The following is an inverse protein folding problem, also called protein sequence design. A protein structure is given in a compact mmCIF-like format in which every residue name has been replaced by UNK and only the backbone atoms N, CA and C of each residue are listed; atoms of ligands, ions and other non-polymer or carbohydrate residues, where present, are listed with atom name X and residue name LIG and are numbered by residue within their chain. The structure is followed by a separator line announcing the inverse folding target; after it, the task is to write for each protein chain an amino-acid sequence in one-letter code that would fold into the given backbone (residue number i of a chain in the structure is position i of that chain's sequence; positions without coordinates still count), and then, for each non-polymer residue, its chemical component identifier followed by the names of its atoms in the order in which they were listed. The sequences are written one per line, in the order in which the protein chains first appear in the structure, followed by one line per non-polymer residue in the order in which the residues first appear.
data_IF_652923709591
#
_entry.id   IF_652923709591
#
_cell.length_a   1.000
_cell.length_b   1.000
_cell.length_c   1.000
_cell.angle_alpha   90.00
_cell.angle_beta   90.00
_cell.angle_gamma   90.00
#
_symmetry.space_group_name_H-M   'P 1'
#
loop_
_entity.id
_entity.type
_entity.pdbx_description
1 polymer ?
#
# COMPACT_ATOMS: atom_id res chain seq x y z
N UNK A 1 22.08 -17.65 9.72
CA UNK A 1 21.23 -17.62 9.50
C UNK A 1 20.83 -17.38 7.64
N UNK A 2 19.82 -17.83 6.95
CA UNK A 2 19.19 -17.54 5.73
C UNK A 2 18.75 -16.47 5.76
N UNK A 3 19.57 -15.17 4.78
CA UNK A 3 19.48 -13.95 4.59
C UNK A 3 17.95 -13.72 3.92
N UNK A 4 17.41 -12.98 4.15
CA UNK A 4 16.08 -12.37 3.38
C UNK A 4 16.91 -10.71 2.81
N UNK A 5 16.00 -10.73 1.29
CA UNK A 5 16.34 -9.20 1.27
C UNK A 5 14.81 -8.59 0.51
N UNK A 6 15.53 -7.48 0.35
CA UNK A 6 14.09 -6.69 -0.13
C UNK A 6 14.47 -6.51 -1.56
N UNK A 7 12.97 -7.06 -2.23
CA UNK A 7 12.81 -7.34 -4.01
C UNK A 7 12.08 -6.32 -4.66
N UNK A 8 11.68 -5.35 -3.35
CA UNK A 8 10.91 -3.94 -3.95
C UNK A 8 10.19 -2.98 -2.92
N UNK A 9 10.80 -1.75 -3.54
CA UNK A 9 10.19 -1.18 -2.38
C UNK A 9 9.68 0.52 -2.66
N UNK A 10 8.13 0.55 -2.38
CA UNK A 10 7.83 2.05 -2.51
C UNK A 10 7.55 2.67 -1.12
N UNK A 11 7.39 4.24 -1.13
CA UNK A 11 7.14 4.59 -0.36
C UNK A 11 6.98 5.84 -0.89
N UNK A 12 5.94 6.83 0.32
CA UNK A 12 5.73 8.50 -0.12
C UNK A 12 6.06 9.00 1.15
N UNK A 13 6.21 10.51 0.92
CA UNK A 13 6.38 11.51 2.15
C UNK A 13 5.81 12.74 1.39
N UNK A 14 5.73 13.47 2.49
CA UNK A 14 4.91 15.01 2.03
C UNK A 14 6.02 16.45 2.41
N UNK A 15 6.50 17.49 1.42
CA UNK A 15 7.03 18.38 1.91
C UNK A 15 6.63 18.90 3.58
N UNK A 16 7.34 19.22 4.33
CA UNK A 16 6.48 19.76 5.30
C UNK A 16 6.02 20.86 5.26
N UNK A 17 6.02 22.03 4.27
CA UNK A 17 5.50 23.07 3.81
C UNK A 17 3.82 22.41 3.65
N UNK A 18 4.08 21.47 2.17
CA UNK A 18 2.40 21.03 2.01
C UNK A 18 1.97 20.17 2.92
N UNK A 19 2.41 19.92 3.58
CA UNK A 19 2.54 18.84 5.32
C UNK A 19 1.41 20.06 6.39
N UNK A 20 1.83 21.55 6.45
CA UNK A 20 0.60 22.55 6.98
C UNK A 20 0.05 22.50 6.25
N UNK A 21 0.03 22.81 4.90
CA UNK A 21 -1.53 23.21 4.55
C UNK A 21 -2.62 21.71 4.11
N UNK A 22 -1.97 20.63 4.52
CA UNK A 22 -2.96 19.84 4.29
C UNK A 22 -3.29 19.48 5.75
N UNK A 23 -2.59 20.02 7.02
CA UNK A 23 -3.09 19.92 7.96
C UNK A 23 -4.11 21.14 8.70
N UNK A 24 -3.84 22.36 7.82
CA UNK A 24 -5.08 23.02 7.75
C UNK A 24 -6.00 22.92 7.16
N UNK A 25 -5.99 22.46 5.92
CA UNK A 25 -7.06 21.53 5.49
C UNK A 25 -7.66 20.25 6.38
N UNK A 26 -7.25 19.55 7.29
CA UNK A 26 -8.09 18.61 8.50
C UNK A 26 -8.83 19.33 9.07
N UNK A 27 -8.23 20.59 9.30
CA UNK A 27 -9.34 21.49 10.75
C UNK A 27 -10.28 22.55 10.18
N UNK A 28 -10.20 22.28 8.51
CA UNK A 28 -11.58 23.06 8.18
C UNK A 28 -11.02 25.09 7.98
N UNK A 29 -9.82 24.86 7.43
CA UNK A 29 -9.38 26.35 7.81
C UNK A 29 -10.05 27.01 6.35
N UNK A 30 -10.47 28.53 6.53
CA UNK A 30 -11.13 28.72 5.87
C UNK A 30 -9.79 30.33 5.83
N UNK A 31 -9.80 31.02 4.41
CA UNK A 31 -8.89 32.65 4.25
C UNK A 31 -9.98 33.74 4.66
N UNK A 32 -9.64 34.21 5.88
CA UNK A 32 -10.70 35.49 6.25
C UNK A 32 -10.76 36.68 5.08
N UNK A 33 -9.48 36.94 4.26
CA UNK A 33 -10.08 37.84 3.34
C UNK A 33 -8.93 37.38 2.16
N UNK A 34 -9.44 37.25 1.07
CA UNK A 34 -8.48 37.50 -0.57
C UNK A 34 -8.19 38.91 -0.20
N UNK A 35 -6.73 39.46 0.22
CA UNK A 35 -6.02 40.74 -0.05
C UNK A 35 -5.81 40.28 -1.24
N UNK A 36 -7.16 41.38 -2.54
CA UNK A 36 -6.44 41.66 -4.04
C UNK A 36 -4.97 41.59 -3.69
N UNK A 37 -4.38 40.58 -3.74
CA UNK A 37 -2.92 40.99 -4.13
C UNK A 37 -2.71 40.98 -5.55
N UNK A 38 -2.32 41.88 -6.34
CA UNK A 38 -2.08 41.97 -7.63
C UNK A 38 -1.76 40.68 -8.48
N UNK A 39 -2.54 40.32 -9.22
CA UNK A 39 -2.25 38.81 -9.82
C UNK A 39 -0.99 39.16 -9.98
N UNK A 40 -0.02 38.45 -9.86
CA UNK A 40 1.14 38.45 -10.21
C UNK A 40 1.46 37.75 -11.88
N UNK A 41 1.98 38.48 -12.40
CA UNK A 41 2.34 38.55 -13.92
C UNK A 41 2.32 37.13 -14.67
N UNK A 42 1.94 36.29 -14.46
CA UNK A 42 2.63 34.55 -14.73
C UNK A 42 1.44 34.06 -14.67
N UNK A 43 0.64 34.12 -15.78
CA UNK A 43 -0.52 33.35 -16.26
C UNK A 43 0.66 32.77 -17.22
N UNK A 44 1.81 32.22 -16.86
CA UNK A 44 2.59 31.30 -17.79
C UNK A 44 1.73 29.90 -17.35
N UNK A 45 1.27 29.19 -18.34
CA UNK A 45 1.56 27.97 -18.66
C UNK A 45 3.31 27.44 -18.53
N UNK A 46 3.21 27.03 -17.30
CA UNK A 46 4.51 26.52 -17.14
C UNK A 46 4.94 25.18 -17.61
N UNK A 47 5.83 25.60 -18.87
CA UNK A 47 6.10 24.60 -19.52
C UNK A 47 7.23 23.77 -19.22
N UNK A 48 6.58 22.54 -19.52
CA UNK A 48 7.96 21.38 -19.03
C UNK A 48 9.17 21.61 -18.88
N UNK A 49 9.86 23.09 -19.52
CA UNK A 49 11.01 23.78 -19.60
C UNK A 49 11.30 24.46 -18.08
N UNK A 50 10.16 24.68 -17.86
CA UNK A 50 10.47 26.07 -16.88
C UNK A 50 10.79 25.66 -15.20
N UNK A 51 10.39 24.27 -14.89
CA UNK A 51 10.88 23.50 -13.96
C UNK A 51 12.13 23.59 -13.54
N UNK A 52 12.95 23.90 -14.14
CA UNK A 52 14.30 23.97 -14.14
C UNK A 52 15.26 25.33 -13.63
N UNK A 53 14.58 25.99 -12.38
CA UNK A 53 15.29 27.54 -11.98
C UNK A 53 15.47 27.29 -10.69
N UNK A 54 16.92 27.13 -10.58
CA UNK A 54 17.68 27.63 -8.98
C UNK A 54 17.52 29.18 -8.50
N UNK A 55 16.51 29.60 -9.33
CA UNK A 55 16.30 31.07 -8.78
C UNK A 55 15.06 31.63 -8.17
N UNK A 56 14.16 30.22 -7.40
CA UNK A 56 13.04 30.51 -6.55
C UNK A 56 13.49 29.42 -5.28
N UNK A 57 13.41 29.94 -4.52
CA UNK A 57 13.49 28.79 -3.15
C UNK A 57 12.05 29.27 -2.78
N UNK A 58 11.23 27.69 -3.57
CA UNK A 58 9.90 27.52 -3.13
C UNK A 58 9.66 27.36 -1.82
N UNK A 59 10.85 26.91 -1.22
CA UNK A 59 10.31 26.28 0.02
C UNK A 59 10.00 28.03 0.64
N UNK A 60 11.01 29.12 0.55
CA UNK A 60 11.01 30.33 1.48
C UNK A 60 9.67 30.88 0.98
N UNK A 61 9.27 30.50 -0.03
CA UNK A 61 8.25 31.90 -0.82
C UNK A 61 7.10 31.18 -0.26
N UNK A 62 6.83 29.46 0.28
CA UNK A 62 5.53 28.79 0.69
C UNK A 62 4.91 29.37 2.06
N UNK A 63 6.76 29.22 2.92
CA UNK A 63 6.66 29.90 4.10
C UNK A 63 6.11 31.38 4.67
N UNK A 64 6.37 31.99 3.81
CA UNK A 64 6.41 33.60 3.62
C UNK A 64 5.07 33.41 3.41
N UNK A 65 4.23 33.14 2.45
CA UNK A 65 2.81 33.18 2.32
C UNK A 65 1.99 32.68 3.54
N UNK A 66 2.76 31.00 3.77
CA UNK A 66 1.81 30.98 5.10
C UNK A 66 1.75 31.77 6.23
N UNK A 67 2.80 32.59 6.59
CA UNK A 67 2.54 33.90 7.67
C UNK A 67 2.09 34.60 7.36
N UNK A 68 2.00 34.85 6.10
CA UNK A 68 1.12 36.43 5.89
C UNK A 68 -0.34 35.90 5.59
N UNK A 69 -0.77 35.09 5.78
CA UNK A 69 -2.19 34.37 5.05
C UNK A 69 -2.65 34.38 6.49
N UNK A 70 -4.25 34.99 7.09
CA UNK A 70 -5.04 35.39 8.08
C UNK A 70 -5.76 33.45 7.93
N UNK A 71 -6.04 32.93 8.67
CA UNK A 71 -6.71 31.64 9.04
C UNK A 71 -7.73 31.85 9.91
N UNK A 72 -9.57 31.28 9.62
CA UNK A 72 -9.91 30.89 10.24
C UNK A 72 -10.18 29.46 10.59
N UNK A 73 -10.59 28.59 11.57
CA UNK A 73 -10.22 27.38 11.56
C UNK A 73 -11.67 26.69 12.49
N UNK A 74 -12.45 25.97 11.47
CA UNK A 74 -13.99 25.47 12.37
C UNK A 74 -15.08 25.86 11.45
N UNK A 75 -14.78 27.21 10.74
CA UNK A 75 -16.32 27.68 10.27
C UNK A 75 -16.27 27.32 9.04
N UNK A 76 -15.93 26.42 8.28
CA UNK A 76 -15.91 25.76 7.08
C UNK A 76 -16.40 24.23 6.89
N UNK A 77 -18.02 24.03 6.80
CA UNK A 77 -18.48 23.09 7.16
C UNK A 77 -18.18 22.10 5.73
N UNK A 78 -17.37 22.58 4.93
CA UNK A 78 -17.03 22.30 3.72
C UNK A 78 -16.57 20.42 3.49
N UNK A 79 -15.95 19.73 2.79
CA UNK A 79 -15.42 18.69 2.89
C UNK A 79 -14.09 18.48 2.92
N UNK A 80 -13.20 18.00 3.38
CA UNK A 80 -11.70 18.10 3.35
C UNK A 80 -11.21 17.91 1.83
N UNK A 81 -11.23 17.66 0.95
CA UNK A 81 -11.13 17.87 -0.25
C UNK A 81 -11.68 18.92 -1.17
N UNK A 82 -12.50 19.95 -0.68
CA UNK A 82 -13.13 21.07 -1.28
C UNK A 82 -12.16 22.15 -0.42
N UNK A 83 -11.92 22.17 0.82
CA UNK A 83 -10.69 22.52 1.95
C UNK A 83 -9.51 23.10 1.00
N UNK A 84 -9.20 21.59 0.78
CA UNK A 84 -7.53 21.17 0.45
C UNK A 84 -7.87 21.91 -0.92
N UNK A 85 -8.84 21.51 -1.90
CA UNK A 85 -8.74 22.85 -3.23
C UNK A 85 -8.13 23.83 -3.13
N UNK A 86 -9.43 24.88 -2.61
CA UNK A 86 -9.21 26.44 -1.65
C UNK A 86 -7.90 26.43 -1.47
N UNK A 87 -7.40 25.59 -0.15
CA UNK A 87 -6.33 26.23 -0.05
C UNK A 87 -5.28 25.90 -0.80
N UNK A 88 -4.82 24.78 -1.82
CA UNK A 88 -3.84 24.26 -3.13
C UNK A 88 -4.18 25.53 -3.83
N UNK A 89 -5.06 26.02 -4.20
CA UNK A 89 -5.48 27.20 -5.11
C UNK A 89 -4.89 28.46 -4.76
N UNK A 90 -5.03 28.60 -3.65
CA UNK A 90 -4.24 29.58 -2.37
C UNK A 90 -3.05 29.76 -2.77
N UNK A 91 -2.37 28.72 -2.51
CA UNK A 91 -0.81 28.88 -2.40
C UNK A 91 -0.18 28.58 -3.58
N UNK A 92 -1.54 28.34 -5.17
CA UNK A 92 -0.91 28.34 -6.36
C UNK A 92 -0.20 26.45 -6.59
N UNK A 93 -1.21 25.66 -7.38
CA UNK A 93 -0.77 24.13 -7.78
C UNK A 93 0.86 24.16 -8.46
N UNK A 94 0.93 25.05 -9.04
CA UNK A 94 2.49 24.99 -10.07
C UNK A 94 3.71 25.19 -9.04
N UNK A 95 3.22 26.29 -7.92
CA UNK A 95 4.43 26.11 -6.38
C UNK A 95 4.28 24.91 -6.30
N UNK A 96 3.26 24.09 -5.79
CA UNK A 96 3.26 23.16 -4.84
C UNK A 96 4.14 21.96 -5.22
N UNK A 97 3.89 22.02 -6.66
CA UNK A 97 4.30 20.98 -7.62
C UNK A 97 5.87 21.03 -7.73
N UNK A 98 6.07 22.08 -7.70
CA UNK A 98 8.10 22.61 -8.14
C UNK A 98 8.43 22.05 -6.52
N UNK A 99 7.72 22.42 -5.23
CA UNK A 99 8.84 21.84 -3.89
C UNK A 99 8.29 20.50 -4.26
N UNK A 100 7.38 20.04 -4.76
CA UNK A 100 7.33 18.34 -4.60
C UNK A 100 8.25 18.06 -5.53
N UNK A 101 8.65 18.66 -6.67
CA UNK A 101 9.73 18.02 -7.65
C UNK A 101 10.99 18.55 -6.82
N UNK A 102 11.56 19.61 -6.29
CA UNK A 102 12.65 19.64 -5.78
C UNK A 102 12.79 18.47 -4.27
N UNK A 103 11.91 18.09 -3.78
CA UNK A 103 12.19 16.94 -2.54
C UNK A 103 12.39 15.70 -3.25
N UNK A 104 11.69 15.50 -5.01
CA UNK A 104 12.16 14.55 -5.37
C UNK A 104 13.91 14.73 -5.93
N UNK A 105 14.10 15.73 -6.57
CA UNK A 105 15.68 15.70 -6.93
C UNK A 105 16.78 16.27 -5.52
N UNK A 106 16.21 16.29 -4.84
CA UNK A 106 16.97 16.28 -3.28
C UNK A 106 16.97 14.66 -2.99
N UNK A 107 16.21 14.06 -3.52
CA UNK A 107 15.89 12.73 -2.67
C UNK A 107 17.23 11.72 -3.92
N UNK A 108 16.88 11.93 -5.05
CA UNK A 108 17.89 11.29 -6.10
C UNK A 108 19.35 12.00 -5.72
N UNK A 109 19.60 12.62 -5.48
CA UNK A 109 20.89 13.67 -5.21
C UNK A 109 21.35 12.51 -3.82
N UNK A 110 20.34 12.29 -2.75
CA UNK A 110 20.97 11.21 -1.64
C UNK A 110 20.91 9.75 -2.36
N UNK A 111 20.41 9.66 -3.21
CA UNK A 111 20.95 8.26 -3.61
C UNK A 111 22.08 8.12 -4.02
N UNK A 112 22.34 9.20 -5.05
CA UNK A 112 24.04 9.51 -6.08
C UNK A 112 24.86 9.22 -4.39
N UNK A 113 24.80 9.88 -3.48
CA UNK A 113 25.81 10.48 -2.23
C UNK A 113 25.35 9.72 -0.83
N UNK A 114 24.75 8.95 -1.26
CA UNK A 114 25.22 8.11 0.78
C UNK A 114 23.80 6.96 0.67
N UNK A 115 22.82 6.46 -0.43
CA UNK A 115 22.12 5.13 -0.32
C UNK A 115 22.84 3.84 -1.45
N UNK A 116 23.83 3.87 -2.23
CA UNK A 116 23.97 2.88 -2.66
C UNK A 116 25.75 2.03 -2.18
N UNK A 117 25.90 1.25 -2.40
CA UNK A 117 26.69 0.40 -1.79
C UNK A 117 27.97 0.00 -3.22
N UNK A 118 27.65 0.51 -4.28
CA UNK A 118 28.80 0.41 -5.48
C UNK A 118 28.82 1.82 -6.63
N UNK A 119 29.88 2.06 -6.60
CA UNK A 119 29.78 3.11 -8.48
C UNK A 119 28.87 2.70 -9.17
N UNK A 120 27.79 3.00 -9.27
CA UNK A 120 26.72 2.81 -9.98
C UNK A 120 25.99 4.31 -10.45
N UNK A 121 25.74 4.79 -11.46
CA UNK A 121 25.09 6.04 -12.11
C UNK A 121 23.46 6.08 -12.24
N UNK A 122 23.00 7.04 -11.20
CA UNK A 122 21.75 6.92 -10.95
C UNK A 122 21.03 8.11 -12.32
N UNK A 123 20.22 8.00 -12.73
CA UNK A 123 19.72 8.95 -13.41
C UNK A 123 18.47 8.48 -13.76
N UNK A 124 17.16 9.73 -14.24
CA UNK A 124 16.12 9.81 -14.12
C UNK A 124 15.73 10.25 -15.48
N UNK A 125 14.45 9.53 -16.06
CA UNK A 125 13.90 11.17 -17.16
C UNK A 125 12.26 11.17 -16.77
N UNK A 126 11.88 12.27 -17.06
CA UNK A 126 10.82 12.72 -17.26
C UNK A 126 9.61 11.41 -18.34
N UNK A 127 8.33 11.50 -17.71
CA UNK A 127 7.62 10.81 -18.41
C UNK A 127 6.58 12.12 -18.79
N UNK A 128 5.86 11.04 -20.28
CA UNK A 128 5.13 12.17 -20.74
C UNK A 128 3.78 12.73 -19.72
N UNK A 129 3.27 11.83 -19.14
CA UNK A 129 2.12 11.98 -18.01
C UNK A 129 2.44 11.82 -16.61
N UNK A 130 1.46 12.01 -15.49
CA UNK A 130 1.47 11.23 -14.41
C UNK A 130 1.67 9.72 -13.95
N UNK A 131 1.47 9.62 -12.49
CA UNK A 131 1.43 8.09 -12.67
C UNK A 131 0.62 7.93 -10.96
N UNK A 132 0.01 6.85 -11.03
CA UNK A 132 -1.34 6.92 -9.62
C UNK A 132 -1.37 7.62 -9.23
N UNK A 133 -2.60 8.81 -10.06
CA UNK A 133 -3.20 10.12 -9.30
C UNK A 133 -2.31 11.18 -9.00
N UNK A 134 -0.22 11.00 -9.13
CA UNK A 134 0.51 12.23 -9.20
C UNK A 134 0.41 12.67 -10.75
N UNK A 135 0.36 14.09 -10.91
CA UNK A 135 0.33 14.49 -12.16
C UNK A 135 1.40 14.63 -12.68
N UNK A 136 2.90 14.52 -12.18
CA UNK A 136 3.92 14.40 -12.66
C UNK A 136 4.93 12.99 -12.42
N UNK A 137 5.36 12.39 -13.15
CA UNK A 137 6.56 11.37 -12.90
C UNK A 137 7.60 11.04 -13.97
N UNK A 138 8.57 10.04 -13.63
CA UNK A 138 9.92 9.83 -14.04
C UNK A 138 10.18 8.53 -13.87
N UNK A 139 11.12 8.41 -15.24
CA UNK A 139 11.55 6.47 -14.52
C UNK A 139 13.10 7.11 -14.18
N UNK A 140 13.12 6.18 -13.29
CA UNK A 140 14.41 5.51 -12.39
C UNK A 140 15.82 4.83 -13.47
N UNK A 141 16.40 5.09 -13.47
CA UNK A 141 17.34 4.12 -13.70
C UNK A 141 18.95 3.91 -13.11
N UNK A 142 19.42 2.65 -12.90
CA UNK A 142 20.63 2.50 -12.38
C UNK A 142 21.26 1.77 -13.43
N UNK A 143 22.88 2.52 -13.96
CA UNK A 143 23.53 2.24 -15.52
C UNK A 143 22.86 2.11 -16.46
N UNK A 144 21.75 2.68 -16.94
CA UNK A 144 20.75 2.79 -17.46
C UNK A 144 20.14 1.50 -17.88
N UNK A 145 20.11 0.55 -16.80
CA UNK A 145 18.79 -0.20 -16.67
C UNK A 145 17.52 0.61 -16.05
N UNK A 146 16.44 0.53 -16.22
CA UNK A 146 14.93 0.61 -15.16
C UNK A 146 15.00 -0.13 -14.16
N UNK A 147 15.58 0.85 -13.28
CA UNK A 147 15.47 0.55 -11.75
C UNK A 147 14.11 1.08 -10.59
N UNK A 148 13.33 1.91 -11.34
CA UNK A 148 12.56 2.29 -10.80
C UNK A 148 11.56 3.65 -10.91
N UNK A 149 10.59 4.22 -10.58
CA UNK A 149 9.72 5.65 -10.89
C UNK A 149 9.74 6.19 -9.85
N UNK A 150 9.61 7.51 -9.88
CA UNK A 150 9.76 8.57 -9.09
C UNK A 150 8.13 9.74 -9.98
N UNK A 151 7.15 9.56 -8.94
CA UNK A 151 5.94 11.03 -8.79
C UNK A 151 6.02 12.12 -7.71
N UNK A 152 5.42 13.19 -8.71
CA UNK A 152 5.12 14.00 -7.71
C UNK A 152 4.05 14.84 -8.25
N UNK A 153 3.35 15.47 -6.97
CA UNK A 153 2.73 16.83 -7.06
C UNK A 153 1.53 17.13 -5.66
N UNK A 154 1.38 18.09 -5.72
CA UNK A 154 0.68 18.46 -4.55
C UNK A 154 -0.79 18.02 -4.14
N UNK A 155 -1.76 17.51 -5.35
CA UNK A 155 -2.71 16.90 -5.37
C UNK A 155 -2.86 15.90 -4.67
N UNK A 156 -2.00 14.73 -5.07
CA UNK A 156 -2.02 13.25 -4.62
C UNK A 156 -1.21 13.50 -3.42
N UNK A 157 -0.78 14.64 -2.19
CA UNK A 157 -0.49 14.73 -1.14
C UNK A 157 1.28 14.51 -1.06
N UNK A 158 1.90 15.19 -2.37
CA UNK A 158 3.58 15.43 -2.04
C UNK A 158 4.33 13.88 -3.00
N UNK A 159 5.52 13.39 -2.52
CA UNK A 159 6.51 12.57 -3.30
C UNK A 159 6.05 10.90 -2.87
N UNK A 160 6.06 10.69 -4.20
CA UNK A 160 6.15 8.69 -4.37
C UNK A 160 7.72 8.37 -5.12
N UNK A 161 8.32 7.81 -4.38
CA UNK A 161 9.36 7.02 -4.95
C UNK A 161 8.96 5.13 -5.18
N UNK A 162 9.40 4.48 -6.17
CA UNK A 162 9.51 3.05 -6.22
C UNK A 162 10.65 2.86 -6.85
N UNK A 163 11.78 1.53 -6.02
CA UNK A 163 12.17 0.85 -7.01
C UNK A 163 12.23 -0.56 -6.63
N UNK A 164 12.68 -1.05 -8.36
CA UNK A 164 12.55 -2.76 -8.17
C UNK A 164 13.32 -3.44 -7.60
N UNK A 165 13.66 -4.90 -8.10
CA UNK A 165 13.90 -5.45 -7.55
C UNK A 165 15.75 -5.45 -7.69
N UNK A 166 16.09 -4.92 -8.77
CA UNK A 166 17.39 -4.40 -9.64
C UNK A 166 17.55 -3.26 -9.14
N UNK A 167 16.83 -2.04 -8.74
CA UNK A 167 17.64 -1.20 -8.02
C UNK A 167 17.57 -1.52 -6.45
N UNK A 168 16.67 -2.19 -5.89
CA UNK A 168 17.24 -2.44 -4.87
C UNK A 168 18.58 -3.21 -4.31
N UNK A 169 18.99 -4.04 -5.30
CA UNK A 169 19.92 -4.94 -5.13
C UNK A 169 21.20 -3.84 -4.70
N UNK A 170 21.19 -2.82 -5.28
CA UNK A 170 22.52 -1.44 -5.40
C UNK A 170 22.14 -0.81 -4.21
N UNK A 171 21.19 -0.55 -3.41
CA UNK A 171 20.73 -0.08 -2.56
C UNK A 171 21.59 -0.45 -0.98
N UNK A 172 21.65 0.68 -0.12
CA UNK A 172 22.08 0.50 1.49
C UNK A 172 20.44 0.81 2.41
N UNK A 173 20.00 -0.71 2.43
CA UNK A 173 18.93 -0.72 3.18
C UNK A 173 18.66 -0.14 4.94
N UNK A 174 20.20 0.14 5.40
CA UNK A 174 20.36 0.96 7.01
C UNK A 174 20.40 2.24 5.88
N UNK A 175 21.00 2.65 5.50
CA UNK A 175 20.75 4.45 4.99
C UNK A 175 19.39 4.88 4.52
N UNK A 176 19.01 3.64 3.90
CA UNK A 176 17.62 4.22 3.29
C UNK A 176 16.35 3.91 4.75
N UNK A 177 17.14 3.20 5.22
CA UNK A 177 16.04 3.38 6.79
C UNK A 177 16.04 4.49 7.47
N UNK A 178 17.61 5.17 7.68
CA UNK A 178 17.65 6.10 8.57
C UNK A 178 17.20 7.20 7.64
N UNK A 179 17.72 7.24 6.51
CA UNK A 179 16.72 8.79 5.74
C UNK A 179 15.18 8.28 5.82
N UNK A 180 14.72 7.47 5.84
CA UNK A 180 13.23 7.25 5.83
C UNK A 180 12.81 8.08 6.98
N UNK A 181 13.12 8.19 8.27
CA UNK A 181 13.35 8.49 9.53
C UNK A 181 13.57 9.89 9.33
N UNK A 182 14.27 10.64 8.44
CA UNK A 182 14.32 12.14 8.35
C UNK A 182 13.35 12.19 7.06
N UNK A 183 12.96 12.04 6.51
CA UNK A 183 11.68 12.67 5.37
C UNK A 183 10.41 12.41 5.91
N UNK A 184 9.84 14.01 6.28
CA UNK A 184 8.02 14.20 6.88
C UNK A 184 7.41 13.58 6.30
N UNK A 185 6.49 13.06 7.62
CA UNK A 185 5.14 11.78 7.06
C UNK A 185 5.84 10.86 6.07
N UNK A 186 6.96 10.43 6.40
CA UNK A 186 7.14 9.10 5.20
C UNK A 186 6.43 7.99 5.56
N UNK A 187 5.88 7.01 4.25
CA UNK A 187 5.31 6.01 4.72
C UNK A 187 5.77 4.93 3.74
N UNK A 188 6.07 3.35 3.98
CA UNK A 188 6.46 3.03 2.63
C UNK A 188 4.92 2.21 2.94
N UNK A 189 4.90 2.17 1.31
CA UNK A 189 3.53 1.84 0.44
C UNK A 189 3.69 0.27 0.25
N UNK A 190 4.83 -0.29 -0.24
CA UNK A 190 4.91 -1.32 -0.32
C UNK A 190 6.17 -2.00 -0.60
N UNK A 191 6.66 -3.12 0.38
CA UNK A 191 7.74 -3.46 0.57
C UNK A 191 7.80 -5.24 -0.26
N UNK A 192 8.58 -5.27 -1.09
CA UNK A 192 8.76 -6.84 -1.21
C UNK A 192 9.98 -7.62 -0.92
N UNK A 193 9.58 -8.62 0.08
CA UNK A 193 10.44 -9.61 0.97
C UNK A 193 11.02 -10.82 0.20
N UNK A 194 12.01 -11.16 -0.02
CA UNK A 194 12.02 -12.18 -0.77
C UNK A 194 13.38 -13.16 0.18
N UNK A 195 13.40 -14.65 -0.55
CA UNK A 195 13.92 -15.45 0.30
C UNK A 195 14.04 -16.44 -0.60
N UNK A 196 15.39 -16.59 -0.82
CA UNK A 196 16.03 -17.58 -1.95
C UNK A 196 16.35 -18.82 -1.41
N UNK A 197 16.26 -20.03 -1.84
CA UNK A 197 16.15 -21.40 -1.56
C UNK A 197 16.86 -21.44 -3.06
N UNK A 198 18.46 -21.89 -3.10
CA UNK A 198 18.82 -21.64 -4.20
C UNK A 198 19.07 -23.45 -4.70
N UNK A 199 19.21 -23.95 -3.29
CA UNK A 199 19.05 -25.78 -4.02
C UNK A 199 17.90 -26.44 -4.19
N UNK A 200 16.43 -25.94 -3.95
CA UNK A 200 15.44 -26.40 -3.82
C UNK A 200 14.49 -26.65 -2.38
N UNK A 201 15.96 -26.60 -1.69
CA UNK A 201 15.25 -26.87 -0.25
C UNK A 201 13.80 -26.79 0.15
N UNK A 202 13.23 -25.53 -0.47
CA UNK A 202 11.69 -25.23 -0.05
C UNK A 202 10.69 -25.23 -1.65
N UNK A 203 10.45 -26.23 -2.48
CA UNK A 203 9.78 -25.91 -3.52
C UNK A 203 8.62 -25.44 -3.57
N UNK A 204 8.03 -25.43 -4.83
CA UNK A 204 7.06 -24.85 -5.31
C UNK A 204 5.92 -25.90 -4.31
N UNK A 205 5.81 -27.56 -4.15
CA UNK A 205 5.61 -28.32 -3.77
C UNK A 205 5.10 -28.28 -2.51
N UNK A 206 6.71 -27.76 -2.17
CA UNK A 206 6.54 -27.69 -0.20
C UNK A 206 5.49 -26.59 -0.03
N UNK A 207 5.46 -25.76 -1.04
CA UNK A 207 4.52 -24.55 -0.30
C UNK A 207 3.22 -24.92 -0.88
N UNK A 208 2.45 -26.07 -1.87
CA UNK A 208 1.14 -26.57 -1.63
C UNK A 208 0.87 -27.43 -0.60
N UNK A 209 1.66 -28.35 -0.61
CA UNK A 209 1.77 -29.02 1.09
C UNK A 209 1.05 -28.29 2.35
N UNK A 210 2.27 -27.30 2.57
CA UNK A 210 1.91 -26.17 3.23
C UNK A 210 1.11 -25.75 3.74
N UNK A 211 0.32 -25.34 2.30
CA UNK A 211 -0.77 -25.17 1.98
C UNK A 211 -2.33 -25.59 2.72
N UNK A 212 -2.45 -26.85 2.13
CA UNK A 212 -3.34 -28.36 2.53
C UNK A 212 -3.03 -28.09 4.26
N UNK A 213 -1.98 -28.28 4.71
CA UNK A 213 -1.85 -28.11 5.99
C UNK A 213 -2.73 -26.81 6.88
N UNK A 214 -3.43 -26.10 5.86
CA UNK A 214 -3.75 -24.54 6.20
C UNK A 214 -2.69 -23.95 7.13
N UNK A 215 -1.26 -23.76 6.69
CA UNK A 215 -0.21 -23.38 7.44
C UNK A 215 0.10 -21.77 6.77
N UNK A 216 -0.98 -21.50 6.27
CA UNK A 216 -1.17 -19.78 5.24
C UNK A 216 -2.27 -19.23 5.93
N UNK A 217 -2.77 -19.90 6.84
CA UNK A 217 -4.30 -19.77 7.24
C UNK A 217 -3.43 -18.60 8.77
N UNK A 218 -3.86 -17.32 8.77
CA UNK A 218 -3.19 -16.81 10.08
C UNK A 218 -4.11 -16.05 10.73
N UNK A 219 -5.70 -16.11 10.58
CA UNK A 219 -6.68 -15.65 11.00
C UNK A 219 -8.00 -15.93 10.56
N UNK A 220 -8.99 -16.71 10.68
CA UNK A 220 -10.60 -16.46 9.84
C UNK A 220 -10.87 -17.29 8.85
N UNK A 221 -10.81 -16.61 8.03
CA UNK A 221 -11.40 -17.12 6.64
C UNK A 221 -9.17 -17.61 5.73
N UNK A 222 -9.42 -18.77 5.19
CA UNK A 222 -8.40 -19.04 4.63
C UNK A 222 -8.32 -18.35 3.49
N UNK A 223 -6.88 -18.06 2.65
CA UNK A 223 -6.59 -17.16 1.86
C UNK A 223 -6.40 -17.23 0.20
N UNK A 224 -7.26 -16.87 -0.36
CA UNK A 224 -7.45 -17.14 -1.64
C UNK A 224 -5.65 -17.55 -2.53
N UNK A 225 -5.96 -18.59 -3.16
CA UNK A 225 -4.34 -19.25 -4.03
C UNK A 225 -4.43 -19.30 -5.69
N UNK A 226 -3.75 -19.20 -5.89
CA UNK A 226 -3.50 -19.22 -7.46
C UNK A 226 -2.16 -19.87 -7.54
N UNK A 227 -2.52 -21.05 -8.32
CA UNK A 227 -1.00 -21.88 -9.82
C UNK A 227 -1.35 -21.81 -10.58
N UNK A 228 -0.04 -21.56 -10.84
CA UNK A 228 0.66 -21.09 -12.95
C UNK A 228 1.63 -21.77 -12.65
N UNK A 229 1.21 -23.04 -13.79
CA UNK A 229 2.17 -23.39 -14.41
C UNK A 229 2.15 -22.87 -16.02
N UNK A 230 3.61 -23.00 -16.28
CA UNK A 230 4.12 -22.95 -17.52
C UNK A 230 4.69 -24.24 -18.44
N UNK A 231 4.75 -23.74 -19.26
CA UNK A 231 5.35 -25.39 -20.47
C UNK A 231 4.97 -25.02 -21.64
N UNK A 232 5.27 -26.08 -22.46
CA UNK A 232 4.73 -26.27 -23.88
C UNK A 232 3.74 -27.21 -24.76
N UNK A 233 3.16 -27.38 -25.72
CA UNK A 233 2.45 -28.76 -25.64
C UNK A 233 3.22 -29.62 -26.84
N UNK A 234 3.09 -31.17 -26.28
CA UNK A 234 4.09 -32.28 -26.87
C UNK A 234 3.11 -32.90 -27.24
N UNK A 235 3.46 -33.76 -28.31
CA UNK A 235 2.02 -35.09 -29.12
C UNK A 235 2.28 -35.98 -28.32
N UNK A 236 1.20 -36.24 -27.34
CA UNK A 236 1.34 -37.56 -26.65
C UNK A 236 1.06 -39.11 -27.52
N UNK A 237 0.08 -39.18 -28.03
CA UNK A 237 -0.20 -40.33 -28.90
C UNK A 237 -1.47 -39.81 -30.31
N UNK A 238 -0.87 -40.70 -31.36
CA UNK A 238 -2.14 -41.07 -32.34
C UNK A 238 -3.30 -41.39 -31.99
N UNK A 239 -4.13 -41.66 -32.61
CA UNK A 239 -5.42 -42.24 -31.74
C UNK A 239 -6.65 -41.97 -33.34
N UNK A 240 -7.20 -43.27 -33.52
CA UNK A 240 -8.20 -43.90 -34.89
C UNK A 240 -9.73 -43.41 -34.27
N UNK A 241 -9.90 -42.26 -34.97
CA UNK A 241 -11.34 -41.65 -34.79
C UNK A 241 -12.36 -42.66 -36.19
N UNK A 242 -13.07 -42.95 -35.46
CA UNK A 242 -14.55 -43.70 -36.37
C UNK A 242 -15.29 -42.97 -37.04
N UNK A 243 -15.66 -42.65 -37.97
CA UNK A 243 -16.66 -41.46 -38.45
C UNK A 243 -17.40 -41.87 -39.08
N UNK A 244 -18.85 -42.65 -38.83
CA UNK A 244 -19.00 -43.52 -39.95
C UNK A 244 -18.30 -45.27 -40.71
N UNK A 245 -18.34 -45.26 -41.74
CA UNK A 245 -17.25 -46.21 -42.59
C UNK A 245 -15.61 -45.56 -42.68
N UNK A 246 -15.48 -44.29 -42.19
CA UNK A 246 -14.06 -43.88 -42.41
C UNK A 246 -13.20 -43.73 -41.17
N UNK A 247 -12.30 -44.14 -40.72
CA UNK A 247 -11.06 -43.93 -40.18
C UNK A 247 -10.42 -42.91 -40.53
N UNK A 248 -9.86 -42.28 -39.36
CA UNK A 248 -9.08 -41.06 -39.32
C UNK A 248 -7.78 -40.67 -38.20
N UNK A 249 -6.84 -40.81 -38.70
CA UNK A 249 -6.09 -40.49 -37.39
C UNK A 249 -5.96 -39.09 -36.85
N UNK A 250 -5.76 -39.20 -36.00
CA UNK A 250 -5.81 -37.68 -34.94
C UNK A 250 -5.23 -37.69 -34.02
N UNK A 251 -4.11 -36.42 -33.83
CA UNK A 251 -2.74 -36.53 -32.43
C UNK A 251 -3.60 -36.25 -31.75
N UNK A 252 -3.74 -36.56 -30.56
CA UNK A 252 -3.39 -36.16 -29.26
C UNK A 252 -2.23 -35.33 -28.47
N UNK A 253 -2.62 -33.73 -27.85
CA UNK A 253 -1.31 -33.21 -27.23
C UNK A 253 -1.16 -33.31 -25.75
N UNK A 254 -0.52 -32.82 -25.12
CA UNK A 254 -0.78 -32.78 -23.56
C UNK A 254 0.23 -31.74 -23.18
N UNK A 255 0.01 -31.09 -22.39
CA UNK A 255 1.16 -30.22 -21.49
C UNK A 255 2.53 -30.97 -20.88
N UNK A 256 3.34 -30.16 -21.25
CA UNK A 256 4.88 -29.86 -20.40
C UNK A 256 5.56 -29.22 -20.04
N UNK A 257 5.42 -29.18 -18.53
CA UNK A 257 5.37 -28.05 -17.51
C UNK A 257 7.12 -27.54 -17.63
N UNK A 258 7.49 -27.35 -18.01
CA UNK A 258 9.19 -27.43 -18.71
C UNK A 258 9.47 -25.66 -18.21
N UNK A 259 8.49 -24.41 -18.48
CA UNK A 259 9.21 -23.36 -18.30
C UNK A 259 8.97 -22.58 -16.81
N UNK A 260 8.14 -23.78 -15.64
CA UNK A 260 8.30 -23.02 -14.23
C UNK A 260 6.87 -22.81 -13.61
N UNK A 261 7.01 -22.93 -12.62
CA UNK A 261 5.69 -23.18 -11.56
C UNK A 261 5.85 -22.07 -11.03
N UNK A 262 4.63 -21.17 -10.28
CA UNK A 262 4.43 -20.36 -9.46
C UNK A 262 3.59 -20.55 -8.47
N UNK A 263 3.60 -20.84 -7.23
CA UNK A 263 2.06 -20.71 -6.35
C UNK A 263 2.16 -19.75 -5.39
N UNK A 264 0.84 -18.94 -5.86
CA UNK A 264 0.24 -17.34 -5.05
C UNK A 264 -0.38 -17.78 -3.77
N UNK A 265 -0.43 -17.13 -2.38
CA UNK A 265 -1.36 -17.15 -1.29
C UNK A 265 -1.17 -15.98 -1.19
N UNK A 266 -2.72 -15.43 -1.06
CA UNK A 266 -3.62 -13.72 -0.59
C UNK A 266 -3.66 -13.44 -1.73
N UNK A 267 -4.00 -11.71 -1.76
CA UNK A 267 -4.41 -10.74 -2.78
C UNK A 267 -3.38 -9.56 -2.31
N UNK A 268 -3.51 -9.22 -3.85
CA UNK A 268 -2.76 -7.47 -4.05
C UNK A 268 -3.67 -6.76 -3.61
N UNK A 269 -5.43 -6.66 -3.40
CA UNK A 269 -6.44 -6.30 -3.43
C UNK A 269 -6.38 -5.98 -1.27
N UNK A 270 -5.87 -7.66 -1.11
CA UNK A 270 -5.96 -7.52 0.52
C UNK A 270 -4.44 -6.58 0.91
N UNK A 271 -3.48 -6.18 0.38
CA UNK A 271 -2.49 -5.75 0.71
C UNK A 271 -1.10 -6.78 1.49
N UNK A 272 -1.34 -8.02 0.70
CA UNK A 272 -0.82 -8.86 1.58
C UNK A 272 -0.41 -10.28 0.19
N UNK A 273 0.68 -10.54 -0.23
CA UNK A 273 0.36 -11.68 -1.56
C UNK A 273 1.87 -12.31 -1.18
N UNK A 274 1.87 -13.77 -0.89
CA UNK A 274 3.31 -13.91 -1.17
C UNK A 274 3.05 -14.89 -2.18
N UNK A 275 3.97 -15.41 -3.15
CA UNK A 275 4.74 -15.63 -4.26
C UNK A 275 5.61 -16.70 -4.57
N UNK A 276 6.03 -17.98 -4.27
CA UNK A 276 7.08 -19.18 -4.17
C UNK A 276 6.72 -19.30 -5.80
N UNK A 277 8.08 -19.49 -6.49
CA UNK A 277 7.89 -19.88 -7.99
C UNK A 277 9.61 -19.90 -8.13
N UNK A 278 9.95 -20.65 -9.53
CA UNK A 278 10.91 -21.34 -9.69
C UNK A 278 11.80 -20.08 -10.54
N UNK A 279 12.87 -19.28 -9.77
CA UNK A 279 13.45 -18.24 -9.86
C UNK A 279 14.68 -18.75 -10.98
N UNK A 280 15.14 -20.13 -10.56
CA UNK A 280 16.05 -20.89 -11.44
C UNK A 280 15.86 -21.07 -13.04
N UNK A 281 14.96 -21.40 -13.59
CA UNK A 281 13.85 -21.71 -14.39
C UNK A 281 13.64 -19.95 -15.37
N UNK A 282 13.13 -19.17 -14.22
CA UNK A 282 12.88 -17.74 -15.05
C UNK A 282 13.98 -16.92 -15.36
N UNK A 283 15.14 -17.30 -14.33
CA UNK A 283 16.56 -16.63 -15.21
C UNK A 283 17.34 -17.82 -15.80
N UNK A 284 17.02 -18.68 -16.33
CA UNK A 284 17.43 -19.82 -17.17
C UNK A 284 19.03 -20.01 -16.47
N UNK A 285 19.37 -20.20 -14.68
CA UNK A 285 20.69 -20.24 -14.59
C UNK A 285 21.12 -21.48 -14.40
N UNK A 286 22.03 -21.59 -14.99
CA UNK A 286 22.61 -23.20 -14.89
C UNK A 286 23.40 -23.36 -13.82
N UNK A 287 23.64 -22.62 -12.72
CA UNK A 287 24.80 -22.59 -11.44
C UNK A 287 23.39 -23.03 -10.61
N UNK A 288 22.30 -22.15 -10.80
CA UNK A 288 20.76 -22.69 -9.76
C UNK A 288 20.05 -23.12 -10.25
N UNK A 289 19.78 -23.87 -11.19
CA UNK A 289 18.49 -24.69 -11.66
C UNK A 289 17.18 -24.64 -10.73
N UNK A 290 17.55 -25.14 -9.79
CA UNK A 290 16.24 -25.86 -8.50
C UNK A 290 15.89 -24.45 -7.50
N UNK A 291 16.71 -23.05 -8.02
CA UNK A 291 16.01 -22.31 -7.03
C UNK A 291 14.98 -21.97 -6.85
N UNK A 292 14.39 -21.89 -6.01
CA UNK A 292 12.96 -21.42 -5.61
C UNK A 292 13.04 -20.07 -4.62
N UNK A 293 12.37 -19.10 -5.09
CA UNK A 293 12.07 -17.67 -4.12
C UNK A 293 10.91 -17.53 -3.68
N UNK A 294 11.01 -17.60 -2.30
CA UNK A 294 9.75 -17.01 -1.66
C UNK A 294 9.37 -15.80 -1.64
N UNK A 295 8.77 -15.31 -2.02
CA UNK A 295 8.65 -13.32 -2.20
C UNK A 295 7.36 -13.13 -1.55
N UNK A 296 7.25 -12.40 -0.47
CA UNK A 296 6.48 -11.51 0.60
C UNK A 296 6.08 -10.23 -0.35
N UNK A 297 5.12 -9.82 -1.04
CA UNK A 297 4.84 -8.27 -1.02
C UNK A 297 3.78 -7.97 0.07
N UNK A 298 4.26 -7.11 0.47
CA UNK A 298 3.26 -6.20 1.70
C UNK A 298 3.00 -4.60 0.99
N UNK A 299 1.44 -4.34 1.40
CA UNK A 299 1.47 -2.97 0.95
C UNK A 299 0.41 -2.32 1.95
N UNK A 300 0.60 -1.51 1.89
CA UNK A 300 0.42 -0.28 3.33
C UNK A 300 -1.35 -0.21 3.38
N UNK A 301 -1.75 -1.25 3.21
CA UNK A 301 -3.58 -1.22 2.90
C UNK A 301 -3.88 -2.29 4.60
N UNK A 302 -4.62 -1.34 5.04
CA UNK A 302 -5.15 -1.50 6.56
C UNK A 302 -4.08 -1.77 7.16
N UNK A 303 -2.58 -1.43 7.10
CA UNK A 303 -1.69 -1.59 8.26
C UNK A 303 -0.30 -0.33 7.93
N UNK A 304 0.38 -0.17 9.03
CA UNK A 304 1.35 0.62 8.67
C UNK A 304 2.70 -0.69 8.59
N UNK A 305 3.28 -0.19 7.12
CA UNK A 305 4.52 -1.32 7.41
C UNK A 305 5.64 -0.05 7.91
N UNK A 306 6.32 -1.05 8.99
CA UNK A 306 7.78 -0.32 10.19
C UNK A 306 8.97 -0.35 8.94
N UNK A 307 9.51 0.90 9.30
CA UNK A 307 10.79 1.06 8.56
C UNK A 307 11.91 -0.05 8.84
N UNK A 308 11.92 -0.88 9.78
CA UNK A 308 12.31 -1.93 10.43
C UNK A 308 12.43 -3.11 9.21
N UNK A 309 11.18 -2.87 8.06
CA UNK A 309 11.34 -4.35 7.90
C UNK A 309 12.33 -3.91 6.73
N UNK A 310 13.03 -2.49 6.63
CA UNK A 310 13.99 -2.64 5.86
C UNK A 310 15.46 -3.68 5.95
N UNK A 311 15.97 -3.18 7.65
CA UNK A 311 17.33 -4.24 8.15
C UNK A 311 16.96 -5.35 9.13
N UNK A 312 15.64 -5.74 9.18
CA UNK A 312 15.55 -6.64 9.54
C UNK A 312 14.21 -7.85 8.49
N UNK A 313 14.55 -8.11 7.30
CA UNK A 313 13.36 -8.54 6.45
C UNK A 313 13.33 -9.85 6.92
N UNK A 314 14.12 -10.60 7.21
CA UNK A 314 13.69 -12.25 7.84
C UNK A 314 12.79 -12.46 8.80
N UNK A 315 12.56 -11.02 9.77
CA UNK A 315 11.90 -11.44 11.09
C UNK A 315 10.43 -11.18 10.40
N UNK A 316 9.71 -10.25 9.48
CA UNK A 316 9.07 -9.79 9.12
C UNK A 316 8.17 -10.89 7.88
N UNK A 317 9.16 -11.53 7.33
CA UNK A 317 8.80 -12.81 6.59
C UNK A 317 8.58 -13.72 6.87
N UNK A 318 9.16 -14.29 8.07
CA UNK A 318 9.05 -15.13 9.11
C UNK A 318 7.38 -15.30 9.72
N UNK A 319 7.52 -14.38 9.99
CA UNK A 319 5.70 -13.64 11.02
C UNK A 319 4.95 -13.35 9.75
N UNK A 320 4.81 -13.52 8.78
CA UNK A 320 3.57 -13.10 7.29
C UNK A 320 2.69 -14.19 7.54
N UNK A 321 3.02 -15.35 7.43
CA UNK A 321 2.55 -16.95 7.88
C UNK A 321 3.10 -17.67 8.16
N UNK A 322 2.66 -18.94 9.13
CA UNK A 322 3.24 -19.96 9.80
C UNK A 322 4.04 -20.80 9.10
N UNK A 323 3.69 -21.41 7.63
CA UNK A 323 4.31 -21.77 6.91
C UNK A 323 6.02 -20.98 6.25
N UNK A 324 5.76 -20.06 6.58
CA UNK A 324 7.62 -18.96 6.51
C UNK A 324 8.21 -18.92 7.89
N UNK A 325 7.93 -19.69 8.86
CA UNK A 325 8.63 -19.75 10.12
C UNK A 325 10.00 -20.24 10.12
N UNK A 326 10.40 -21.18 8.92
CA UNK A 326 11.84 -21.78 8.50
C UNK A 326 12.83 -20.53 7.89
N UNK A 327 12.08 -19.32 7.58
CA UNK A 327 13.31 -18.06 7.03
C UNK A 327 13.89 -17.68 8.02
N UNK A 328 13.16 -17.69 9.44
CA UNK A 328 13.49 -17.07 10.88
C UNK A 328 12.77 -18.12 11.91
N UNK A 329 13.87 -19.03 12.71
CA UNK A 329 12.80 -19.93 13.28
C UNK A 329 12.86 -19.46 15.10
N UNK A 330 13.67 -18.28 15.07
CA UNK A 330 14.13 -17.82 16.41
C UNK A 330 13.17 -16.32 16.59
N UNK A 331 13.11 -15.72 15.72
CA UNK A 331 12.22 -14.34 15.51
C UNK A 331 11.51 -13.86 14.60
N UNK A 332 10.19 -13.66 15.30
CA UNK A 332 8.92 -13.05 14.13
C UNK A 332 8.72 -12.26 14.23
N UNK A 333 8.08 -11.37 13.12
CA UNK A 333 7.23 -10.04 13.71
C UNK A 333 6.40 -10.08 12.48
N UNK A 334 5.05 -10.03 12.95
CA UNK A 334 3.81 -9.90 12.53
C UNK A 334 3.65 -8.70 12.36
N UNK A 335 3.13 -8.11 11.51
CA UNK A 335 2.73 -6.71 11.12
C UNK A 335 1.12 -6.37 11.26
N UNK A 336 0.82 -5.70 12.59
CA UNK A 336 -0.69 -5.40 12.76
C UNK A 336 -1.65 -5.21 11.60
N UNK A 337 -2.92 -5.44 11.27
CA UNK A 337 -3.68 -4.75 10.57
C UNK A 337 -5.08 -3.96 11.37
N UNK A 338 -5.17 -2.76 11.22
CA UNK A 338 -5.68 -1.95 11.44
C UNK A 338 -7.35 -1.79 11.18
N UNK A 339 -8.13 -1.65 11.75
CA UNK A 339 -9.59 -1.80 12.25
C UNK A 339 -10.50 -0.69 11.35
N UNK A 340 -9.72 -0.10 9.94
CA UNK A 340 -10.96 0.47 9.33
C UNK A 340 -12.05 -0.63 8.92
N UNK A 341 -11.83 -2.07 8.81
CA UNK A 341 -13.34 -2.28 8.26
C UNK A 341 -13.78 -2.90 9.34
N UNK A 342 -13.30 -2.92 10.80
CA UNK A 342 -14.47 -3.01 11.91
C UNK A 342 -15.19 -1.83 11.40
N UNK A 343 -15.25 -0.52 12.09
CA UNK A 343 -16.03 0.26 11.47
C UNK A 343 -16.91 0.44 10.52
N UNK A 344 -16.19 -0.15 9.30
CA UNK A 344 -16.99 0.36 8.29
C UNK A 344 -18.06 -1.22 8.24
N UNK A 345 -17.44 -2.20 8.99
CA UNK A 345 -18.68 -3.60 9.33
C UNK A 345 -19.43 -3.29 10.28
N UNK A 346 -18.96 -2.43 10.77
CA UNK A 346 -20.87 -1.97 12.09
C UNK A 346 -21.30 -0.70 11.24
N UNK A 347 -20.92 -0.05 10.08
CA UNK A 347 -21.84 0.73 9.76
C UNK A 347 -22.88 0.03 8.52
N UNK A 348 -22.28 -0.76 7.71
CA UNK A 348 -22.80 -1.96 6.90
C UNK A 348 -23.61 -2.60 7.87
N UNK A 349 -23.29 -3.14 8.78
CA UNK A 349 -24.35 -3.99 9.62
C UNK A 349 -25.64 -3.12 9.82
N UNK A 350 -25.29 -1.62 10.70
CA UNK A 350 -26.55 -0.96 11.26
C UNK A 350 -27.41 -0.67 9.97
N UNK A 351 -26.55 -0.55 8.62
CA UNK A 351 -27.51 0.09 7.33
C UNK A 351 -28.04 -1.57 7.07
N UNK A 352 -27.50 -2.52 6.90
CA UNK A 352 -28.26 -3.73 6.52
C UNK A 352 -29.68 -4.16 7.47
N UNK A 353 -28.55 -4.08 8.88
CA UNK A 353 -30.41 -3.82 9.84
C UNK A 353 -31.22 -3.06 9.56
N UNK A 354 -30.85 -1.82 9.05
CA UNK A 354 -32.32 -1.01 8.56
C UNK A 354 -32.78 -1.24 7.50
N UNK A 355 -32.27 -1.93 6.80
CA UNK A 355 -33.16 -2.19 5.40
C UNK A 355 -33.78 -3.92 5.66
N UNK A 356 -33.40 -4.34 6.61
CA UNK A 356 -33.96 -5.82 6.74
C UNK A 356 -35.05 -5.66 7.71
N UNK A 357 -34.78 -5.25 9.32
CA UNK A 357 -36.06 -4.77 10.08
C UNK A 357 -36.27 -3.49 10.24
N UNK A 358 -35.96 -2.26 9.32
CA UNK A 358 -36.70 -1.28 9.81
C UNK A 358 -38.16 -0.99 9.69
N UNK A 359 -38.57 -1.45 8.19
CA UNK A 359 -40.15 -1.40 7.97
C UNK A 359 -40.68 -2.32 9.10
N UNK A 360 -40.24 -3.25 9.77
CA UNK A 360 -41.20 -3.70 10.99
C UNK A 360 -40.80 -3.21 12.45
N UNK A 361 -39.95 -3.01 12.61
CA UNK A 361 -39.96 -1.81 13.64
C UNK A 361 -40.96 -0.81 13.48
N UNK A 362 -40.64 0.33 12.01
CA UNK A 362 -42.08 1.42 12.03
C UNK A 362 -43.05 0.64 11.97
N UNK A 363 -43.65 -0.57 11.87
CA UNK A 363 -44.85 -0.71 11.76
C UNK A 363 -45.34 -1.23 13.87
N UNK A 364 -43.70 -1.65 14.23
CA UNK A 364 -44.60 -2.03 15.99
C UNK A 364 -44.58 -0.62 16.48
N UNK A 365 -43.56 0.10 16.17
CA UNK A 365 -43.74 1.69 16.42
C UNK A 365 -44.99 2.74 15.96
N UNK A 366 -45.57 2.76 15.14
CA UNK A 366 -46.78 3.48 14.43
C UNK A 366 -48.06 2.96 14.11
N UNK A 367 -47.75 1.37 14.34
CA UNK A 367 -49.30 0.64 14.37
C UNK A 367 -49.94 0.25 15.23
N UNK A 368 -48.59 -0.53 15.81
CA UNK A 368 -48.57 -1.31 17.29
C UNK A 368 -48.81 -0.42 18.36
N UNK A 369 -48.29 0.74 18.26
CA UNK A 369 -48.51 1.78 19.32
C UNK A 369 -46.71 1.15 20.37
N UNK A 370 -45.94 0.61 19.96
CA UNK A 370 -45.04 -0.12 21.12
C UNK A 370 -44.35 1.49 21.59
N UNK A 371 -44.27 1.35 22.58
CA UNK A 371 -42.44 2.00 23.05
C UNK A 371 -41.14 1.46 22.61
N UNK A 372 -40.13 2.39 22.39
CA UNK A 372 -39.33 1.97 21.85
C UNK A 372 -38.10 1.37 22.73
N UNK A 373 -38.67 0.78 24.00
CA UNK A 373 -37.95 0.01 24.97
C UNK A 373 -38.43 -1.82 24.73
N UNK A 374 -39.49 -1.49 24.88
CA UNK A 374 -40.73 -2.77 24.11
C UNK A 374 -40.25 -3.13 23.02
N UNK A 375 -39.85 -2.42 21.82
CA UNK A 375 -39.90 -2.70 20.46
C UNK A 375 -38.27 -3.65 20.61
N UNK A 376 -37.20 -2.94 21.58
CA UNK A 376 -35.64 -3.35 21.32
C UNK A 376 -36.34 -4.61 22.49
N UNK A 377 -36.59 -4.89 23.20
CA UNK A 377 -36.55 -6.08 24.48
C UNK A 377 -37.49 -7.23 23.53
N UNK A 378 -38.54 -7.01 22.55
CA UNK A 378 -39.14 -8.15 22.14
C UNK A 378 -37.85 -8.89 20.75
N UNK A 379 -37.16 -7.53 20.38
CA UNK A 379 -36.25 -8.19 19.26
C UNK A 379 -34.89 -9.20 19.77
N UNK A 380 -34.75 -8.36 20.94
CA UNK A 380 -33.44 -9.28 21.91
C UNK A 380 -33.54 -9.99 23.02
N UNK A 381 -34.65 -9.97 23.50
CA UNK A 381 -34.72 -10.83 24.58
C UNK A 381 -34.47 -12.14 24.22
N UNK A 382 -34.65 -13.07 23.53
CA UNK A 382 -33.52 -14.49 22.81
C UNK A 382 -32.04 -14.19 23.31
N UNK A 383 -31.64 -13.19 22.97
CA UNK A 383 -30.03 -13.12 22.99
C UNK A 383 -29.30 -12.76 24.03
N UNK A 384 -28.35 -13.50 23.96
CA UNK A 384 -27.35 -12.87 25.49
C UNK A 384 -26.06 -11.50 24.94
N UNK A 385 -25.87 -10.74 26.15
CA UNK A 385 -25.20 -9.44 26.18
C UNK A 385 -24.04 -10.11 25.36
N UNK A 386 -23.48 -10.87 25.27
CA UNK A 386 -22.33 -11.63 24.55
C UNK A 386 -22.22 -11.90 22.77
N UNK A 387 -23.75 -12.27 22.81
CA UNK A 387 -23.77 -12.79 21.13
C UNK A 387 -24.31 -11.42 20.37
N UNK A 388 -23.03 -11.16 19.96
CA UNK A 388 -23.13 -10.19 18.81
C UNK A 388 -22.51 -10.90 17.65
N UNK A 389 -22.82 -10.00 16.42
CA UNK A 389 -22.84 -10.47 14.89
C UNK A 389 -21.20 -11.17 14.68
N UNK A 390 -20.94 -12.05 14.69
CA UNK A 390 -19.42 -12.27 14.84
C UNK A 390 -18.46 -11.43 14.36
N UNK A 391 -19.11 -10.96 12.76
CA UNK A 391 -17.70 -10.04 11.75
C UNK A 391 -17.66 -8.82 12.67
N UNK A 392 -18.57 -8.61 14.39
CA UNK A 392 -18.51 -7.51 14.98
C UNK A 392 -17.54 -8.07 16.37
N UNK A 393 -17.02 -9.35 16.74
CA UNK A 393 -16.75 -9.21 17.84
C UNK A 393 -14.99 -8.63 17.55
N UNK A 394 -14.88 -7.98 18.54
CA UNK A 394 -13.56 -7.16 18.71
C UNK A 394 -12.43 -8.25 18.58
N UNK A 395 -11.71 -7.88 17.53
CA UNK A 395 -9.97 -8.76 17.85
C UNK A 395 -9.23 -8.93 19.26
N UNK A 396 -9.24 -9.59 19.70
CA UNK A 396 -7.99 -10.01 20.89
C UNK A 396 -6.72 -9.20 20.10
N UNK A 397 -6.00 -8.43 20.28
CA UNK A 397 -4.94 -7.53 19.34
C UNK A 397 -3.72 -8.09 20.41
N UNK A 398 -3.01 -9.29 19.32
CA UNK A 398 -1.56 -9.79 20.20
C UNK A 398 -0.97 -9.06 19.32
N UNK A 399 -0.41 -7.47 20.06
CA UNK A 399 0.48 -6.36 19.34
C UNK A 399 1.67 -6.85 20.32
N UNK A 400 2.57 -7.30 19.39
CA UNK A 400 4.15 -6.94 19.31
C UNK A 400 4.09 -6.27 19.71
N UNK A 401 5.61 -5.08 21.39
CA UNK A 401 5.48 -4.31 21.56
C UNK A 401 6.11 -2.92 20.31
N UNK A 402 6.91 -3.66 19.46
CA UNK A 402 7.16 -3.03 17.98
C UNK A 402 6.15 -2.15 17.47
N UNK A 403 4.94 -3.34 17.37
CA UNK A 403 3.03 -2.67 17.06
C UNK A 403 2.88 -1.58 17.50
N UNK A 404 3.36 -1.12 19.04
CA UNK A 404 2.10 -0.96 19.89
C UNK A 404 3.37 0.75 20.21
N UNK A 405 3.86 0.71 19.38
CA UNK A 405 4.73 2.51 19.13
C UNK A 405 4.29 3.63 17.67
N UNK A 406 3.00 2.46 17.37
CA UNK A 406 1.91 3.06 16.25
C UNK A 406 0.82 3.19 17.25
N UNK A 407 0.74 4.66 17.87
CA UNK A 407 -0.47 4.82 18.82
C UNK A 407 -1.54 4.80 17.56
N UNK A 408 -2.83 4.18 18.63
CA UNK A 408 -4.22 5.17 18.12
C UNK A 408 -4.47 6.31 17.69
N UNK A 409 -4.02 7.61 18.12
CA UNK A 409 -4.18 8.95 17.86
C UNK A 409 -3.57 9.16 16.38
N UNK A 410 -2.12 8.44 16.22
CA UNK A 410 -1.54 8.18 14.95
C UNK A 410 -2.51 7.90 13.84
N UNK A 411 -3.69 6.91 13.92
CA UNK A 411 -4.51 6.15 13.21
C UNK A 411 -5.72 6.93 13.08
N UNK A 412 -6.28 7.82 14.03
CA UNK A 412 -7.18 8.90 13.96
C UNK A 412 -7.06 10.15 13.11
N UNK A 413 -5.88 10.54 12.96
CA UNK A 413 -5.33 11.63 12.29
C UNK A 413 -5.27 11.63 10.92
N UNK A 414 -5.74 10.07 10.62
CA UNK A 414 -5.48 9.80 8.98
C UNK A 414 -7.25 9.35 8.72
N UNK A 415 -8.15 9.75 9.26
CA UNK A 415 -10.07 9.49 9.11
C UNK A 415 -10.69 10.47 10.32
N UNK A 416 -10.58 11.27 9.08
CA UNK A 416 -11.84 12.20 9.55
C UNK A 416 -11.47 13.41 10.28
N UNK A 417 -11.70 14.71 9.53
CA UNK A 417 -11.88 15.79 9.84
C UNK A 417 -13.44 16.11 10.65
N UNK A 418 -13.28 15.36 11.86
CA UNK A 418 -14.45 15.53 13.05
C UNK A 418 -14.02 16.53 14.11
N UNK A 419 -14.46 17.57 14.76
CA UNK A 419 -13.56 18.50 15.59
C UNK A 419 -14.47 17.19 17.10
N UNK A 420 -13.52 17.20 17.90
CA UNK A 420 -13.85 16.89 19.25
C UNK A 420 -15.30 17.39 19.65
N UNK A 421 -16.16 16.78 19.50
CA UNK A 421 -17.54 17.17 20.32
C UNK A 421 -16.95 16.62 21.94
N UNK A 422 -17.02 17.56 22.68
CA UNK A 422 -16.27 18.42 23.61
C UNK A 422 -17.35 17.52 24.83
N UNK A 423 -17.04 16.67 25.72
CA UNK A 423 -17.78 16.29 26.63
C UNK A 423 -17.78 17.02 27.55
N UNK A 424 -18.77 17.91 27.35
CA UNK A 424 -19.03 18.93 28.60
C UNK A 424 -19.82 17.85 29.51
N UNK A 425 -18.86 18.16 31.04
CA UNK A 425 -19.26 17.76 32.33
C UNK A 425 -19.89 16.25 32.70
#
# INVERSE_FOLDING_TARGET
MKTSIIDFLSFTWTPAELGQILDLAKMGASIKAIRKFDEPKYRDNVTREMLDTGAIDYRKAVLAKLQDTEFTIGEDARRFHEVKSSLLDHFGYNTMDALCRGEVDRFMTRILNGLTNFDITWTYELCTGGFSGYPHSANIYADGKQAGKCAWGAKNHGCYISISGTGCAFLDFHAVHDMLHDLPGAKITRVDIAHDCLNGEYDVNTARDMAEDGQFVTRGRPASYCYIESGHMAKLADYTKVSGNTETVKKRYGFVPDKGRSFYVGSRDAGKMLRVYEKGKQLQSEQHPDWVRWELELRSKDRVIPFATLIEPSKYLAGAYPALSFVNQYQQCAIATHKRNWFTSIDNAVKNGATQCGKLVNFMKNVMDLDDSKIIHLLTQHLDMTEIPDRLNTPAFQETQASKLITLSTLRRLSDGEPELSLAQ
#
